data_IF_406659378509
#
_entry.id   IF_406659378509
#
_cell.length_a   1.000
_cell.length_b   1.000
_cell.length_c   1.000
_cell.angle_alpha   90.00
_cell.angle_beta   90.00
_cell.angle_gamma   90.00
#
_symmetry.space_group_name_H-M   'P 1'
#
loop_
_entity.id
_entity.type
_entity.pdbx_description
1 polymer ?
#
# COMPACT_ATOMS: atom_id res chain seq x y z
N UNK A 1 22.06 7.34 -18.38
CA UNK A 1 20.90 6.66 -17.55
C UNK A 1 21.01 7.51 -16.15
N UNK A 2 20.14 7.99 -15.82
CA UNK A 2 20.39 8.72 -14.31
C UNK A 2 20.11 7.46 -13.15
N UNK A 3 20.00 7.95 -11.86
CA UNK A 3 20.32 6.75 -10.72
C UNK A 3 18.39 6.40 -11.00
N UNK A 4 17.67 7.39 -10.78
CA UNK A 4 16.08 7.40 -11.32
C UNK A 4 15.58 6.47 -11.96
N UNK A 5 16.45 6.68 -13.32
CA UNK A 5 15.66 5.57 -14.65
C UNK A 5 16.34 4.36 -14.22
N UNK A 6 17.37 4.19 -13.89
CA UNK A 6 17.84 2.61 -13.37
C UNK A 6 16.98 1.94 -12.64
N UNK A 7 16.43 2.81 -11.17
CA UNK A 7 16.05 1.90 -10.43
C UNK A 7 14.73 1.74 -10.41
N UNK A 8 13.89 3.03 -11.43
CA UNK A 8 12.36 2.49 -12.06
C UNK A 8 12.29 1.42 -13.38
N UNK A 9 13.30 1.32 -13.90
CA UNK A 9 13.82 0.07 -15.25
C UNK A 9 13.91 -1.41 -14.13
N UNK A 10 14.66 -1.45 -13.38
CA UNK A 10 14.85 -2.33 -11.88
C UNK A 10 13.36 -2.93 -11.71
N UNK A 11 12.64 -1.42 -10.92
CA UNK A 11 11.09 -1.79 -10.65
C UNK A 11 10.42 -2.11 -11.77
N UNK A 12 10.49 -1.51 -12.64
CA UNK A 12 9.69 -2.16 -13.96
C UNK A 12 9.68 -3.55 -14.38
N UNK A 13 10.47 -4.34 -14.28
CA UNK A 13 11.15 -5.76 -14.46
C UNK A 13 11.00 -6.21 -13.71
N UNK A 14 11.16 -6.19 -11.91
CA UNK A 14 10.70 -6.84 -11.20
C UNK A 14 9.30 -7.45 -11.03
N UNK A 15 8.41 -6.14 -11.44
CA UNK A 15 7.03 -5.94 -11.03
C UNK A 15 6.58 -7.12 -12.18
N UNK A 16 7.26 -6.80 -13.85
CA UNK A 16 6.82 -7.61 -15.11
C UNK A 16 6.93 -8.92 -14.88
N UNK A 17 7.91 -9.42 -14.10
CA UNK A 17 8.43 -10.89 -13.95
C UNK A 17 8.01 -11.43 -12.50
N UNK A 18 7.22 -10.88 -11.82
CA UNK A 18 6.58 -11.22 -10.83
C UNK A 18 5.13 -11.56 -11.41
N UNK A 19 4.56 -10.29 -12.12
CA UNK A 19 3.02 -10.76 -12.62
C UNK A 19 2.63 -11.82 -13.77
N UNK A 20 3.81 -12.31 -14.40
CA UNK A 20 4.43 -13.37 -15.20
C UNK A 20 4.49 -15.00 -14.67
N UNK A 21 5.07 -14.52 -13.01
CA UNK A 21 5.14 -15.76 -12.58
C UNK A 21 3.53 -16.88 -12.54
N UNK A 22 3.47 -18.13 -12.99
CA UNK A 22 2.95 -19.18 -13.05
C UNK A 22 2.01 -19.48 -11.50
N UNK A 23 2.79 -19.39 -10.53
CA UNK A 23 1.95 -19.49 -8.99
C UNK A 23 1.61 -18.07 -8.58
N UNK A 24 1.44 -17.04 -9.32
CA UNK A 24 1.19 -15.39 -8.55
C UNK A 24 -0.05 -15.50 -8.43
N UNK A 25 -1.12 -16.09 -9.26
CA UNK A 25 -2.74 -16.42 -8.53
C UNK A 25 -2.86 -17.45 -6.98
N UNK A 26 -1.80 -18.01 -6.85
CA UNK A 26 -1.57 -18.57 -6.01
C UNK A 26 -0.82 -18.25 -4.64
N UNK A 27 -0.47 -17.09 -4.53
CA UNK A 27 0.01 -16.89 -3.42
C UNK A 27 -0.71 -16.32 -2.44
N UNK A 28 -0.13 -16.51 -1.30
CA UNK A 28 -0.91 -16.18 -0.18
C UNK A 28 -0.63 -14.51 1.14
N UNK A 29 0.41 -14.27 0.37
CA UNK A 29 1.56 -13.28 0.76
C UNK A 29 2.08 -12.34 0.12
N UNK A 30 1.88 -10.85 -0.15
CA UNK A 30 2.59 -10.09 -0.73
C UNK A 30 2.59 -9.15 -0.12
N UNK A 31 4.48 -8.85 0.14
CA UNK A 31 5.13 -7.62 0.36
C UNK A 31 5.21 -6.59 -0.34
N UNK A 32 5.09 -5.55 0.05
CA UNK A 32 5.44 -3.90 -0.76
C UNK A 32 6.28 -3.21 -0.23
N UNK A 33 7.82 -3.11 -0.18
CA UNK A 33 8.51 -2.21 0.41
C UNK A 33 9.25 -1.32 0.03
N UNK A 34 9.36 -0.08 0.29
CA UNK A 34 10.41 0.86 -0.07
C UNK A 34 10.60 1.85 -0.88
N UNK A 35 8.81 2.03 -1.17
CA UNK A 35 8.34 2.87 -2.38
C UNK A 35 8.81 4.08 -2.54
N UNK A 36 9.20 4.75 -1.51
CA UNK A 36 9.91 6.26 -1.40
C UNK A 36 10.89 6.90 -2.37
N UNK A 37 11.63 6.18 -3.21
CA UNK A 37 12.83 6.53 -3.76
C UNK A 37 11.86 6.95 -5.67
N UNK A 38 10.58 6.77 -5.44
CA UNK A 38 10.34 7.43 -6.83
C UNK A 38 9.21 8.55 -6.74
N UNK A 39 9.22 9.48 -5.97
CA UNK A 39 8.19 10.61 -5.59
C UNK A 39 8.76 11.72 -6.45
N UNK A 40 10.13 11.56 -6.84
CA UNK A 40 10.29 12.58 -8.14
C UNK A 40 10.16 12.14 -9.87
N UNK A 41 9.54 10.97 -9.86
CA UNK A 41 10.01 10.63 -11.02
C UNK A 41 8.33 10.00 -11.72
N UNK A 42 7.57 10.43 -12.40
CA UNK A 42 6.43 9.49 -13.45
C UNK A 42 5.98 8.97 -12.61
N UNK A 43 4.75 9.30 -11.87
CA UNK A 43 3.48 8.49 -10.97
C UNK A 43 2.76 7.75 -11.52
N UNK A 44 2.60 7.86 -12.66
CA UNK A 44 1.46 7.61 -14.06
C UNK A 44 2.17 5.86 -13.89
N UNK A 45 3.25 5.55 -14.61
CA UNK A 45 3.68 4.38 -14.93
C UNK A 45 3.85 3.30 -13.93
N UNK A 46 4.10 3.84 -12.98
CA UNK A 46 4.17 2.53 -11.65
C UNK A 46 2.65 2.43 -10.97
N UNK A 47 2.05 3.36 -11.08
CA UNK A 47 0.61 3.27 -10.57
C UNK A 47 -0.14 2.10 -11.17
N UNK A 48 0.34 2.00 -13.10
CA UNK A 48 -0.72 1.19 -13.85
C UNK A 48 0.17 -0.44 -13.53
N UNK A 49 1.53 -0.46 -13.36
CA UNK A 49 2.08 -1.45 -13.35
C UNK A 49 1.84 -2.10 -12.09
N UNK A 50 1.72 -1.42 -11.06
CA UNK A 50 1.24 -1.79 -9.41
C UNK A 50 -0.12 -2.26 -9.81
N UNK A 51 -0.59 -1.67 -10.52
CA UNK A 51 -2.68 -2.16 -10.55
C UNK A 51 -2.81 -3.66 -11.36
N UNK A 52 -1.78 -3.46 -12.19
CA UNK A 52 -1.84 -4.83 -13.17
C UNK A 52 -1.14 -6.20 -12.50
N UNK A 53 -0.77 -5.90 -11.75
CA UNK A 53 0.15 -6.81 -10.94
C UNK A 53 -1.19 -7.33 -9.85
N UNK A 54 -1.49 -6.71 -8.73
CA UNK A 54 -2.26 -5.90 -7.64
C UNK A 54 -4.01 -7.46 -8.31
N UNK A 55 -4.32 -6.83 -9.67
CA UNK A 55 -5.44 -7.13 -10.63
C UNK A 55 -5.16 -8.76 -10.82
N UNK A 56 -3.85 -9.29 -11.56
CA UNK A 56 -3.41 -11.09 -11.13
C UNK A 56 -3.47 -11.36 -10.23
N UNK A 57 -3.62 -10.88 -9.34
CA UNK A 57 -3.14 -11.74 -7.99
C UNK A 57 -4.95 -12.74 -7.59
N UNK A 58 -4.93 -13.69 -6.89
CA UNK A 58 -5.55 -14.32 -6.43
C UNK A 58 -5.87 -13.78 -5.05
N UNK A 59 -7.12 -14.27 -4.49
CA UNK A 59 -7.57 -14.12 -2.96
C UNK A 59 -5.93 -13.84 -1.98
N UNK A 60 -5.71 -12.83 -1.26
CA UNK A 60 -4.20 -12.91 -0.25
C UNK A 60 -4.78 -13.15 1.08
N UNK A 61 -3.79 -13.84 2.11
CA UNK A 61 -4.03 -13.88 3.34
C UNK A 61 -3.49 -12.88 4.02
N UNK A 62 -2.68 -11.95 3.39
CA UNK A 62 -1.91 -10.94 3.99
C UNK A 62 -1.28 -10.05 2.46
N UNK A 63 -1.87 -8.83 2.78
CA UNK A 63 -0.64 -7.34 2.65
C UNK A 63 -0.26 -6.76 2.59
N UNK A 64 1.06 -6.84 3.09
CA UNK A 64 1.99 -6.11 3.71
C UNK A 64 2.77 -4.73 2.65
N UNK A 65 2.19 -3.29 2.83
CA UNK A 65 2.88 -2.32 2.73
C UNK A 65 3.69 -1.70 3.46
N UNK A 66 5.48 -1.59 2.90
CA UNK A 66 5.87 -0.79 3.77
C UNK A 66 6.63 0.72 3.58
N UNK A 67 6.83 1.62 3.61
CA UNK A 67 7.34 2.78 3.44
C UNK A 67 7.13 2.88 2.03
N UNK A 68 5.73 2.96 1.64
CA UNK A 68 5.13 3.41 0.08
C UNK A 68 3.95 4.72 1.00
N UNK A 69 4.08 5.29 0.36
CA UNK A 69 3.21 6.30 -0.09
C UNK A 69 1.48 5.85 -0.75
N UNK A 70 0.80 5.45 -0.25
CA UNK A 70 -0.74 5.26 -0.11
C UNK A 70 -0.98 6.38 -1.28
N UNK A 71 -0.88 7.40 -1.27
CA UNK A 71 -1.28 8.43 -2.73
C UNK A 71 -0.94 8.03 -4.00
N UNK A 72 -0.19 7.19 -3.56
CA UNK A 72 0.22 6.94 -5.24
C UNK A 72 -0.76 6.34 -5.64
N UNK A 73 -1.67 5.40 -5.40
CA UNK A 73 -3.10 4.76 -5.51
C UNK A 73 -4.20 5.34 -5.94
N UNK A 74 -5.09 5.49 -6.85
CA UNK A 74 -5.78 5.97 -7.62
C UNK A 74 -7.68 5.55 -7.15
N UNK A 75 -7.36 5.70 -5.11
CA UNK A 75 -8.35 5.33 -4.58
C UNK A 75 -9.18 6.25 -3.89
N UNK A 76 -8.14 7.69 -4.18
CA UNK A 76 -9.36 8.76 -4.05
C UNK A 76 -9.99 9.26 -5.08
N UNK A 77 -10.24 8.55 -6.31
CA UNK A 77 -10.93 9.61 -7.19
C UNK A 77 -12.58 9.07 -7.18
N UNK A 78 -12.63 7.83 -6.56
CA UNK A 78 -13.88 7.08 -6.81
C UNK A 78 -14.79 7.40 -5.48
N UNK A 79 -14.28 7.73 -4.21
CA UNK A 79 -14.90 8.32 -3.31
C UNK A 79 -15.15 9.73 -3.10
N UNK A 80 -14.67 11.02 -3.56
CA UNK A 80 -14.84 12.19 -3.82
C UNK A 80 -15.78 12.80 -5.01
N UNK A 81 -16.20 11.65 -6.15
CA UNK A 81 -16.72 12.26 -7.21
C UNK A 81 -17.71 10.57 -7.79
N UNK A 82 -18.52 10.19 -7.84
CA UNK A 82 -19.02 9.02 -8.43
C UNK A 82 -19.73 9.11 -9.47
N UNK A 83 -20.02 10.06 -10.10
CA UNK A 83 -19.72 10.65 -11.68
C UNK A 83 -18.56 10.58 -12.46
N UNK A 84 -17.74 10.39 -12.28
CA UNK A 84 -16.59 10.04 -13.00
C UNK A 84 -16.57 8.77 -13.83
N UNK A 85 -17.30 9.29 -14.80
CA UNK A 85 -17.15 8.17 -16.32
C UNK A 85 -15.74 8.07 -16.85
N UNK A 86 -15.69 6.78 -16.82
CA UNK A 86 -14.50 6.49 -18.18
C UNK A 86 -12.91 6.35 -17.77
N UNK A 87 -12.46 7.43 -17.08
CA UNK A 87 -10.82 7.90 -17.05
C UNK A 87 -10.24 7.24 -15.95
N UNK A 88 -11.19 6.90 -14.74
CA UNK A 88 -10.14 6.12 -13.95
C UNK A 88 -10.85 4.88 -12.95
N UNK A 89 -10.04 4.05 -13.52
CA UNK A 89 -10.83 2.77 -12.98
C UNK A 89 -10.03 2.51 -11.43
N UNK A 90 -10.94 2.66 -10.32
CA UNK A 90 -10.21 2.70 -9.06
C UNK A 90 -9.18 1.10 -9.00
N UNK A 91 -8.38 1.30 -8.53
CA UNK A 91 -7.25 -0.21 -7.98
C UNK A 91 -8.23 -0.95 -7.41
N UNK A 92 -9.16 -2.07 -7.89
CA UNK A 92 -9.31 -3.42 -7.24
C UNK A 92 -8.49 -4.25 -7.00
N UNK A 93 -8.12 -3.99 -5.41
CA UNK A 93 -7.57 -5.15 -4.62
C UNK A 93 -8.21 -6.51 -4.86
N UNK A 94 -7.52 -8.02 -4.91
CA UNK A 94 -7.88 -9.23 -4.71
C UNK A 94 -8.58 -9.44 -3.11
N UNK A 95 -9.33 -10.42 -3.28
CA UNK A 95 -10.01 -10.07 -1.48
C UNK A 95 -8.75 -10.37 -0.90
N UNK A 96 -8.44 -10.08 0.39
CA UNK A 96 -7.12 -9.59 0.91
C UNK A 96 -8.07 -9.92 2.81
N UNK A 97 -7.48 -10.63 3.14
CA UNK A 97 -7.94 -11.49 4.87
C UNK A 97 -7.36 -10.08 6.06
N UNK A 98 -6.37 -9.72 5.61
CA UNK A 98 -5.39 -9.01 6.62
C UNK A 98 -4.38 -8.21 5.52
N UNK A 99 -4.43 -6.84 6.02
CA UNK A 99 -3.85 -5.78 5.57
C UNK A 99 -3.00 -4.79 6.49
N UNK A 100 -1.56 -5.10 6.19
CA UNK A 100 -0.42 -4.38 6.86
C UNK A 100 -0.13 -2.74 6.26
N UNK A 101 -0.14 -2.05 7.32
CA UNK A 101 0.48 -1.09 6.31
C UNK A 101 1.47 -0.13 7.43
N UNK A 102 3.13 -0.07 7.39
CA UNK A 102 3.55 1.06 7.81
C UNK A 102 4.06 2.05 7.46
N UNK A 103 4.26 3.21 7.61
CA UNK A 103 4.58 4.50 6.96
C UNK A 103 4.91 5.31 7.68
N UNK A 104 6.41 5.55 7.38
CA UNK A 104 7.68 5.96 7.82
C UNK A 104 8.04 7.18 8.17
N UNK A 105 7.00 8.21 7.60
CA UNK A 105 7.10 10.08 7.55
C UNK A 105 7.01 10.39 9.16
N UNK A 106 7.90 11.68 9.18
CA UNK A 106 8.08 12.07 10.30
C UNK A 106 6.78 13.22 10.08
N UNK A 107 6.42 13.57 8.33
CA UNK A 107 5.64 14.61 8.36
C UNK A 107 3.98 14.21 8.41
N UNK A 108 3.53 14.95 9.44
CA UNK A 108 2.02 15.63 9.84
C UNK A 108 1.33 15.37 8.72
N UNK A 109 1.22 16.54 7.52
CA UNK A 109 0.36 15.97 6.30
C UNK A 109 0.76 14.90 5.83
N UNK A 110 1.25 14.23 5.60
CA UNK A 110 1.94 12.89 5.00
C UNK A 110 0.92 11.89 5.74
N UNK A 111 0.86 11.75 7.38
CA UNK A 111 0.67 11.10 7.65
C UNK A 111 -1.26 10.90 7.50
N UNK A 112 -1.59 11.98 8.09
CA UNK A 112 -3.04 12.21 7.69
C UNK A 112 -3.64 12.31 6.34
N UNK A 113 -2.67 11.91 5.10
CA UNK A 113 -2.95 11.72 3.43
C UNK A 113 -2.85 10.43 3.62
N UNK A 114 -2.03 9.99 4.45
CA UNK A 114 -1.89 8.48 4.53
C UNK A 114 -2.89 7.48 4.97
N UNK A 115 -3.51 8.09 5.96
CA UNK A 115 -4.45 8.07 7.06
C UNK A 115 -6.33 7.43 6.05
N UNK A 116 -6.16 8.80 5.58
CA UNK A 116 -7.36 9.37 4.70
C UNK A 116 -7.26 8.36 3.30
N UNK A 117 -6.34 7.98 2.95
CA UNK A 117 -5.95 6.74 1.92
C UNK A 117 -6.52 5.44 2.76
N UNK A 118 -6.05 4.89 3.61
CA UNK A 118 -6.69 4.08 4.13
C UNK A 118 -7.82 3.71 4.83
N UNK A 119 -8.50 4.32 4.96
CA UNK A 119 -9.84 4.60 5.29
C UNK A 119 -10.70 4.89 3.62
N UNK A 120 -9.90 5.70 2.52
CA UNK A 120 -10.74 5.18 1.66
C UNK A 120 -10.52 3.93 0.64
N UNK A 121 -9.31 3.28 0.84
CA UNK A 121 -9.50 2.00 0.68
C UNK A 121 -10.42 1.22 0.83
N UNK A 122 -10.56 0.97 2.53
CA UNK A 122 -11.49 0.30 3.36
C UNK A 122 -12.71 0.81 2.84
N UNK A 123 -13.41 1.51 2.70
CA UNK A 123 -14.49 2.28 2.40
C UNK A 123 -14.41 1.48 0.82
N UNK A 124 -14.15 2.13 0.17
CA UNK A 124 -13.93 1.06 -1.30
C UNK A 124 -14.10 -0.97 -1.61
N UNK A 125 -13.44 -1.40 -0.52
CA UNK A 125 -13.54 -3.01 -0.25
C UNK A 125 -14.56 -3.60 0.34
N UNK A 126 -15.14 -2.54 1.27
CA UNK A 126 -16.50 -2.91 2.36
C UNK A 126 -17.47 -2.58 1.16
N UNK A 127 -17.48 -1.67 -0.17
CA UNK A 127 -18.50 -1.30 -0.70
C UNK A 127 -18.93 -2.53 -2.05
N UNK A 128 -17.50 -2.76 -2.50
CA UNK A 128 -16.95 -4.29 -3.25
C UNK A 128 -17.32 -5.46 -2.83
N UNK A 129 -17.98 -5.71 -1.14
CA UNK A 129 -18.96 -6.45 -0.40
C UNK A 129 -17.33 -7.58 -0.34
N UNK A 130 -16.40 -6.55 -0.42
CA UNK A 130 -14.87 -7.75 0.45
C UNK A 130 -14.36 -7.13 1.36
N UNK A 131 -14.50 -6.82 2.44
CA UNK A 131 -13.73 -6.10 3.26
C UNK A 131 -12.79 -6.57 4.13
N UNK A 132 -12.00 -5.93 4.06
CA UNK A 132 -10.66 -6.39 5.27
C UNK A 132 -11.35 -6.90 6.48
N UNK A 133 -10.57 -8.27 6.93
CA UNK A 133 -11.11 -9.28 7.98
C UNK A 133 -10.35 -8.34 9.48
N UNK A 134 -9.27 -8.00 8.60
CA UNK A 134 -8.07 -7.35 9.81
C UNK A 134 -7.24 -6.64 8.99
N UNK A 135 -6.91 -4.98 9.48
CA UNK A 135 -6.10 -4.16 9.16
C UNK A 135 -5.57 -3.37 10.18
N UNK A 136 -3.65 -3.82 10.26
CA UNK A 136 -2.85 -3.07 11.29
C UNK A 136 -2.36 -1.89 10.35
N UNK A 137 -2.42 -1.09 11.15
CA UNK A 137 -1.30 0.30 11.35
C UNK A 137 -0.07 0.47 11.78
N UNK A 138 0.79 1.00 11.33
CA UNK A 138 1.68 1.66 11.83
C UNK A 138 2.25 2.76 11.42
N UNK A 139 2.48 3.82 12.24
CA UNK A 139 2.67 5.28 11.72
C UNK A 139 2.72 6.15 13.25
N UNK A 140 3.33 7.59 13.63
CA UNK A 140 3.83 7.92 14.34
C UNK A 140 2.82 8.83 15.15
N UNK A 141 1.84 9.53 14.29
CA UNK A 141 0.78 10.24 14.68
C UNK A 141 -0.82 9.51 13.30
N UNK A 142 -1.77 9.17 14.63
CA UNK A 142 -2.83 8.23 13.95
C UNK A 142 -4.14 9.44 14.94
N UNK A 143 -4.51 10.35 14.55
CA UNK A 143 -5.75 10.83 14.72
C UNK A 143 -6.81 9.58 15.06
N UNK A 144 -7.69 10.06 16.54
CA UNK A 144 -8.75 9.45 16.67
C UNK A 144 -9.61 8.82 16.23
N UNK A 145 -9.95 9.89 15.61
CA UNK A 145 -11.08 10.12 14.56
C UNK A 145 -11.32 9.04 13.64
N UNK A 146 -9.55 9.31 13.02
CA UNK A 146 -9.81 8.48 11.71
C UNK A 146 -9.44 6.90 12.01
N UNK A 147 -8.57 6.33 12.95
CA UNK A 147 -8.60 5.03 13.69
C UNK A 147 -10.42 4.75 13.98
N UNK A 148 -11.40 5.49 14.75
CA UNK A 148 -13.08 5.07 14.46
C UNK A 148 -13.38 5.10 13.56
N UNK A 149 -12.79 5.97 12.81
CA UNK A 149 -13.61 5.89 10.84
C UNK A 149 -13.25 4.32 10.56
N UNK A 150 -11.94 4.63 10.75
CA UNK A 150 -11.52 2.80 9.65
C UNK A 150 -12.18 1.92 10.58
N UNK A 151 -12.43 1.70 12.07
CA UNK A 151 -12.99 0.42 12.74
C UNK A 151 -14.61 0.34 11.97
N UNK A 152 -15.19 1.67 11.62
CA UNK A 152 -16.51 1.09 10.64
C UNK A 152 -16.43 0.57 9.24
N UNK A 153 -15.41 0.58 8.57
CA UNK A 153 -15.76 -0.15 7.39
C UNK A 153 -14.60 -1.94 7.33
N UNK A 154 -14.11 -2.25 8.21
CA UNK A 154 -13.31 -3.33 8.34
C UNK A 154 -13.33 -4.46 9.65
N UNK A 155 -12.91 -5.70 9.69
CA UNK A 155 -13.60 -6.59 11.00
C UNK A 155 -12.79 -6.04 12.07
N UNK A 156 -11.67 -5.97 12.19
CA UNK A 156 -11.13 -5.66 13.38
C UNK A 156 -9.65 -4.81 12.77
N UNK A 157 -9.43 -3.91 14.02
CA UNK A 157 -8.05 -2.58 13.11
C UNK A 157 -7.05 -2.72 14.32
N UNK A 158 -6.18 -2.88 14.73
CA UNK A 158 -5.12 -2.84 14.98
C UNK A 158 -4.09 -1.73 14.96
N UNK A 159 -3.84 -0.45 15.83
CA UNK A 159 -2.93 0.64 15.85
C UNK A 159 -2.14 0.30 16.54
N UNK A 160 -0.47 0.76 16.34
CA UNK A 160 0.94 0.54 16.81
C UNK A 160 1.68 1.94 16.40
N UNK A 161 1.87 2.49 17.46
CA UNK A 161 2.65 3.47 17.68
C UNK A 161 4.05 2.95 17.41
N UNK A 162 5.11 3.51 16.56
CA UNK A 162 6.72 2.92 16.51
C UNK A 162 7.35 3.71 17.38
N UNK A 163 8.14 2.69 17.81
CA UNK A 163 9.12 3.84 18.66
C UNK A 163 10.56 2.69 18.02
N UNK A 164 11.31 4.02 17.94
CA UNK A 164 12.89 3.89 17.34
C UNK A 164 13.08 2.54 18.17
N UNK A 165 13.15 0.93 17.73
CA UNK A 165 14.11 0.09 18.28
C UNK A 165 14.14 -0.37 17.30
N UNK A 166 15.57 -0.16 16.94
CA UNK A 166 16.52 -1.65 16.91
C UNK A 166 16.21 -2.77 15.69
N UNK A 167 15.77 -2.07 14.60
CA UNK A 167 15.96 -3.52 13.33
C UNK A 167 17.53 -3.09 12.32
N UNK A 168 17.59 -1.95 12.33
CA UNK A 168 19.01 -1.79 11.58
C UNK A 168 20.51 -1.56 12.31
N UNK A 169 20.09 -2.30 13.84
CA UNK A 169 22.03 -2.53 14.26
C UNK A 169 22.04 -3.95 13.98
N UNK A 170 21.32 -4.62 13.30
CA UNK A 170 21.59 -6.48 13.31
C UNK A 170 22.86 -6.29 11.99
N UNK A 171 23.07 -5.39 10.95
CA UNK A 171 24.25 -5.57 10.37
C UNK A 171 25.26 -4.86 9.97
N UNK A 172 25.45 -4.34 11.03
CA UNK A 172 26.71 -3.28 11.42
C UNK A 172 27.94 -4.15 12.34
N UNK A 173 27.81 -5.33 12.41
CA UNK A 173 28.53 -6.38 14.19
C UNK A 173 29.01 -7.57 13.30
N UNK A 174 29.77 -7.45 11.98
CA UNK A 174 30.21 -8.71 11.24
C UNK A 174 31.47 -8.25 10.50
N UNK A 175 31.93 -6.95 10.72
CA UNK A 175 33.14 -6.87 9.88
C UNK A 175 34.59 -6.70 10.63
N UNK A 176 34.99 -7.32 11.52
CA UNK A 176 36.40 -6.95 12.33
C UNK A 176 37.05 -8.56 11.51
#
# INVERSE_FOLDING_TARGET
MSYAEMCWEIFSQALTTIRNHPLLSHIKRLELEHWAVLETFWVEPVVSRVEELLSSLGPLDELTIRGCDLRLFPVSTFLDNPELEDSERPIIFPQIRKLKISHMTEDLDSEIKCMDAIVKLAKLQHALKRPFEHVEVRMWNIAIEMREELGQWVGTSDFSERWYTEECEGLGAELL
#
